data_IF_925698766280
#
_entry.id   IF_925698766280
#
_cell.length_a   1.000
_cell.length_b   1.000
_cell.length_c   1.000
_cell.angle_alpha   90.00
_cell.angle_beta   90.00
_cell.angle_gamma   90.00
#
_symmetry.space_group_name_H-M   'P 1'
#
loop_
_entity.id
_entity.type
_entity.pdbx_description
1 polymer ?
#
# COMPACT_ATOMS: atom_id res chain seq x y z
N UNK A 1 -27.74 10.97 -4.58
CA UNK A 1 -28.39 10.84 -5.95
C UNK A 1 -29.07 9.81 -6.63
N UNK A 2 -30.20 8.93 -7.12
CA UNK A 2 -30.20 8.32 -7.42
C UNK A 2 -29.65 8.16 -8.77
N UNK A 3 -28.83 7.60 -9.37
CA UNK A 3 -27.97 8.06 -10.66
C UNK A 3 -28.92 7.18 -11.57
N UNK A 4 -29.08 7.93 -12.55
CA UNK A 4 -30.09 6.93 -13.61
C UNK A 4 -28.93 6.45 -14.29
N UNK A 5 -28.97 5.49 -15.00
CA UNK A 5 -27.97 4.39 -15.96
C UNK A 5 -27.44 5.37 -16.89
N UNK A 6 -26.05 5.60 -16.77
CA UNK A 6 -25.59 6.87 -17.93
C UNK A 6 -25.36 6.03 -19.01
N UNK A 7 -25.58 6.21 -20.34
CA UNK A 7 -25.36 5.48 -21.85
C UNK A 7 -23.99 5.54 -21.58
N UNK A 8 -22.91 4.31 -22.05
CA UNK A 8 -22.17 3.63 -22.19
C UNK A 8 -20.96 4.76 -23.05
N UNK A 9 -21.53 5.40 -23.80
CA UNK A 9 -21.11 6.62 -24.74
C UNK A 9 -20.45 7.98 -23.84
N UNK A 10 -21.44 7.88 -22.62
CA UNK A 10 -21.30 8.91 -21.23
C UNK A 10 -20.45 8.92 -20.32
N UNK A 11 -20.37 7.69 -20.19
CA UNK A 11 -19.99 7.34 -18.37
C UNK A 11 -18.81 7.76 -18.01
N UNK A 12 -17.33 8.94 -18.81
CA UNK A 12 -16.61 8.78 -18.98
C UNK A 12 -16.32 10.63 -19.09
N UNK A 13 -17.54 11.18 -20.44
CA UNK A 13 -17.50 12.62 -20.63
C UNK A 13 -18.05 13.20 -19.50
N UNK A 14 -18.53 12.85 -18.89
CA UNK A 14 -19.57 13.40 -17.90
C UNK A 14 -18.36 13.98 -16.41
N UNK A 15 -17.76 12.85 -16.41
CA UNK A 15 -16.89 12.94 -14.78
C UNK A 15 -16.14 13.75 -14.76
N UNK A 16 -15.71 14.57 -15.70
CA UNK A 16 -14.82 15.83 -15.19
C UNK A 16 -15.72 16.60 -14.85
N UNK A 17 -17.02 17.24 -15.13
CA UNK A 17 -17.58 18.26 -14.82
C UNK A 17 -18.54 18.11 -13.72
N UNK A 18 -19.01 16.54 -13.38
CA UNK A 18 -19.27 16.36 -12.45
C UNK A 18 -18.88 16.14 -10.75
N UNK A 19 -17.38 15.93 -11.35
CA UNK A 19 -16.12 15.80 -10.40
C UNK A 19 -15.75 18.09 -9.73
N UNK A 20 -15.81 18.49 -10.88
CA UNK A 20 -16.18 20.12 -10.42
C UNK A 20 -17.26 20.19 -9.86
N UNK A 21 -18.49 20.37 -10.14
CA UNK A 21 -19.45 20.23 -9.55
C UNK A 21 -19.46 19.60 -8.04
N UNK A 22 -18.69 18.71 -7.91
CA UNK A 22 -19.01 17.96 -6.41
C UNK A 22 -17.90 18.91 -5.68
N UNK A 23 -16.89 19.32 -6.03
CA UNK A 23 -15.56 19.84 -5.45
C UNK A 23 -16.25 21.57 -5.12
N UNK A 24 -17.00 22.14 -6.22
CA UNK A 24 -17.41 23.54 -6.08
C UNK A 24 -19.02 23.81 -5.47
N UNK A 25 -19.28 22.12 -4.84
CA UNK A 25 -20.32 21.93 -3.89
C UNK A 25 -20.86 22.67 -2.62
N UNK A 26 -21.56 23.32 -1.93
CA UNK A 26 -21.81 23.92 -0.87
C UNK A 26 -22.73 22.88 -0.06
N UNK A 27 -22.58 22.84 1.16
CA UNK A 27 -23.39 21.76 2.32
C UNK A 27 -24.71 22.76 2.46
N UNK A 28 -25.70 22.05 2.92
CA UNK A 28 -27.09 22.62 3.80
C UNK A 28 -26.59 23.64 4.83
N UNK A 29 -27.13 24.74 5.63
CA UNK A 29 -26.73 25.04 7.10
C UNK A 29 -26.52 24.36 8.08
N UNK A 30 -27.64 23.23 8.12
CA UNK A 30 -28.31 22.45 9.21
C UNK A 30 -27.00 21.06 9.06
N UNK A 31 -26.46 20.82 8.03
CA UNK A 31 -25.07 19.81 7.90
C UNK A 31 -23.95 20.75 8.94
N UNK A 32 -23.82 21.92 8.13
CA UNK A 32 -22.81 22.68 8.61
C UNK A 32 -22.63 22.83 9.74
N UNK A 33 -23.53 23.23 10.09
CA UNK A 33 -23.78 23.06 11.78
C UNK A 33 -23.33 21.79 12.87
N UNK A 34 -23.74 20.12 12.30
CA UNK A 34 -23.14 19.03 12.71
C UNK A 34 -21.88 19.37 12.34
N UNK A 35 -21.23 19.73 11.35
CA UNK A 35 -19.58 19.82 10.87
C UNK A 35 -19.28 20.54 11.83
N UNK A 36 -19.95 21.77 12.12
CA UNK A 36 -19.18 22.53 13.81
C UNK A 36 -18.97 21.67 15.49
N UNK A 37 -19.95 21.11 15.75
CA UNK A 37 -20.38 19.98 16.63
C UNK A 37 -19.16 19.20 16.29
N UNK A 38 -19.01 19.07 15.38
CA UNK A 38 -18.53 17.61 15.16
C UNK A 38 -16.48 17.96 15.36
N UNK A 39 -16.32 19.48 14.74
CA UNK A 39 -15.09 19.56 15.36
C UNK A 39 -14.76 20.38 16.23
N UNK A 40 -16.00 20.77 16.98
CA UNK A 40 -15.27 21.13 18.71
C UNK A 40 -15.15 19.83 19.25
N UNK A 41 -16.19 18.61 19.11
CA UNK A 41 -15.60 17.25 19.49
C UNK A 41 -14.21 16.85 19.49
N UNK A 42 -13.70 17.00 18.24
CA UNK A 42 -12.52 16.77 17.95
C UNK A 42 -11.16 17.87 18.69
N UNK A 43 -11.76 18.80 18.55
CA UNK A 43 -10.77 20.30 19.01
C UNK A 43 -9.46 20.53 17.79
N UNK A 44 -8.51 21.10 18.36
CA UNK A 44 -7.41 20.73 17.36
C UNK A 44 -6.56 19.67 17.03
N UNK A 45 -7.35 18.15 17.57
CA UNK A 45 -6.69 17.39 17.20
C UNK A 45 -6.61 16.87 15.13
N UNK A 46 -5.27 16.52 14.82
CA UNK A 46 -5.30 16.20 13.55
C UNK A 46 -6.62 15.25 13.43
N UNK A 47 -7.45 15.25 11.93
CA UNK A 47 -8.56 14.14 11.64
C UNK A 47 -7.73 13.97 10.53
N UNK A 48 -8.60 12.73 9.95
CA UNK A 48 -8.49 12.20 8.50
C UNK A 48 -10.07 12.08 8.15
N UNK A 49 -10.10 12.54 7.12
CA UNK A 49 -12.00 12.41 6.13
C UNK A 49 -11.39 10.81 5.14
N UNK A 50 -11.84 10.25 5.40
CA UNK A 50 -11.79 8.85 4.95
C UNK A 50 -13.07 8.55 3.82
N UNK A 51 -13.29 7.83 2.69
CA UNK A 51 -13.87 6.99 2.41
C UNK A 51 -14.24 5.98 2.78
N UNK A 52 -15.75 5.83 3.16
CA UNK A 52 -16.14 4.55 3.03
C UNK A 52 -17.52 4.23 2.41
N UNK A 53 -17.01 3.65 1.37
CA UNK A 53 -18.05 3.47 0.01
C UNK A 53 -18.56 1.77 0.02
N UNK A 54 -19.63 1.65 0.03
CA UNK A 54 -20.30 -0.06 -0.35
C UNK A 54 -19.36 -1.20 -0.93
N UNK A 55 -18.70 -0.39 -2.22
CA UNK A 55 -18.32 -0.88 -3.49
C UNK A 55 -16.87 -1.13 -2.37
N UNK A 56 -16.24 -0.55 -1.72
CA UNK A 56 -15.30 -0.28 -1.00
C UNK A 56 -14.61 -1.68 -0.36
N UNK A 57 -15.81 -1.98 0.87
CA UNK A 57 -15.46 -2.49 1.60
C UNK A 57 -15.93 -3.77 1.44
N UNK A 58 -16.96 -3.87 0.07
CA UNK A 58 -17.58 -5.62 -0.46
C UNK A 58 -16.62 -6.53 -0.21
N UNK A 59 -16.78 -8.16 -0.17
CA UNK A 59 -16.72 -8.96 0.03
C UNK A 59 -16.52 -9.45 -1.53
N UNK A 60 -15.19 -10.08 -2.06
CA UNK A 60 -14.78 -10.20 -3.54
C UNK A 60 -14.54 -8.47 -4.32
N UNK A 61 -14.24 -8.04 -3.75
CA UNK A 61 -13.60 -6.75 -4.54
C UNK A 61 -12.85 -6.30 -3.93
N UNK A 62 -11.32 -5.98 -4.55
CA UNK A 62 -10.83 -5.76 -4.10
C UNK A 62 -10.46 -3.56 -4.28
N UNK A 63 -11.12 -2.87 -4.10
CA UNK A 63 -11.16 -1.53 -4.45
C UNK A 63 -10.75 -0.47 -3.82
N UNK A 64 -10.07 -0.99 -2.42
CA UNK A 64 -8.87 -0.27 -1.58
C UNK A 64 -7.70 0.73 -2.95
N UNK A 65 -7.98 1.82 -2.10
CA UNK A 65 -6.72 2.80 -2.76
C UNK A 65 -7.49 3.82 -4.26
N UNK A 66 -9.05 3.24 -4.30
CA UNK A 66 -9.65 4.10 -5.37
C UNK A 66 -10.56 5.46 -5.32
N UNK A 67 -10.40 5.66 -3.52
CA UNK A 67 -11.13 6.49 -3.40
C UNK A 67 -10.20 7.90 -2.55
N UNK A 68 -10.45 9.26 -2.17
CA UNK A 68 -9.43 9.44 -1.87
C UNK A 68 -9.90 9.81 0.08
N UNK A 69 -8.34 9.46 0.60
CA UNK A 69 -8.19 9.99 1.75
C UNK A 69 -7.86 11.02 2.23
N UNK A 70 -8.10 12.12 3.01
CA UNK A 70 -7.76 13.72 2.90
C UNK A 70 -7.54 13.96 4.47
N UNK A 71 -6.13 14.11 4.92
CA UNK A 71 -5.68 14.50 6.40
C UNK A 71 -6.10 16.21 6.03
N UNK A 72 -6.29 16.26 7.41
CA UNK A 72 -6.91 17.37 8.13
C UNK A 72 -6.24 18.04 9.15
N UNK A 73 -4.99 18.98 9.31
CA UNK A 73 -4.20 19.19 10.50
C UNK A 73 -4.98 19.85 11.53
N UNK A 74 -6.26 20.55 11.13
CA UNK A 74 -7.03 20.93 12.00
C UNK A 74 -6.67 21.94 13.11
N UNK A 75 -5.80 23.13 12.69
CA UNK A 75 -5.49 24.12 13.36
C UNK A 75 -6.06 25.56 12.85
N UNK A 76 -5.85 26.63 13.67
CA UNK A 76 -6.67 27.81 12.95
C UNK A 76 -8.07 27.51 13.96
N UNK A 77 -8.56 28.73 13.14
CA UNK A 77 -9.74 29.47 13.81
C UNK A 77 -11.13 28.36 13.76
N UNK A 78 -12.17 28.47 13.84
CA UNK A 78 -12.86 27.74 13.73
C UNK A 78 -13.57 26.93 12.46
N UNK A 79 -13.46 28.71 11.77
CA UNK A 79 -13.98 28.93 10.46
C UNK A 79 -12.65 28.36 9.56
N UNK A 80 -11.60 28.73 9.23
CA UNK A 80 -10.53 28.15 8.83
C UNK A 80 -10.99 26.28 9.11
N UNK A 81 -10.72 25.90 9.81
CA UNK A 81 -10.61 24.52 10.11
C UNK A 81 -12.02 23.77 9.63
N UNK A 82 -13.74 24.50 9.39
CA UNK A 82 -14.75 24.45 9.11
C UNK A 82 -14.73 24.55 7.75
N UNK A 83 -13.92 24.94 6.85
CA UNK A 83 -13.36 25.53 5.49
C UNK A 83 -12.68 24.36 5.04
N UNK A 84 -11.82 23.70 5.60
CA UNK A 84 -10.60 22.66 5.37
C UNK A 84 -11.74 21.44 5.41
N UNK A 85 -12.44 21.46 6.50
CA UNK A 85 -13.04 19.99 6.88
C UNK A 85 -14.15 20.08 5.49
N UNK A 86 -14.47 20.71 5.20
CA UNK A 86 -15.43 20.63 3.96
C UNK A 86 -15.05 20.79 2.89
N UNK A 87 -13.89 21.33 2.69
CA UNK A 87 -13.19 20.81 1.15
C UNK A 87 -12.61 19.22 1.28
N UNK A 88 -12.25 18.77 2.52
CA UNK A 88 -11.87 17.34 2.60
C UNK A 88 -12.92 16.70 2.09
N UNK A 89 -13.88 16.66 2.82
CA UNK A 89 -15.39 16.37 2.49
C UNK A 89 -15.41 15.90 1.24
N UNK A 90 -15.72 17.21 0.37
CA UNK A 90 -16.19 17.56 -0.62
C UNK A 90 -15.05 16.68 -1.86
N UNK A 91 -13.69 16.85 -1.44
CA UNK A 91 -12.69 15.59 -2.15
C UNK A 91 -12.64 14.14 -2.15
N UNK A 92 -13.50 14.29 -1.40
CA UNK A 92 -13.75 12.74 -0.99
C UNK A 92 -14.80 11.97 -1.70
N UNK A 93 -16.01 12.98 -2.09
CA UNK A 93 -17.38 12.45 -2.77
C UNK A 93 -16.74 12.79 -4.30
N UNK A 94 -15.73 14.07 -4.26
CA UNK A 94 -15.62 13.93 -5.78
C UNK A 94 -14.66 12.88 -6.94
N UNK A 95 -14.00 11.91 -5.41
CA UNK A 95 -13.08 11.13 -5.98
C UNK A 95 -14.11 9.79 -6.53
N UNK A 96 -15.21 9.83 -6.17
CA UNK A 96 -16.02 8.51 -7.14
C UNK A 96 -16.26 8.79 -8.73
N UNK A 97 -15.40 10.27 -8.92
CA UNK A 97 -15.28 10.26 -10.31
C UNK A 97 -14.40 10.12 -11.09
N UNK A 98 -13.66 9.85 -10.17
CA UNK A 98 -11.81 9.48 -10.86
C UNK A 98 -11.80 8.41 -11.98
N UNK A 99 -11.25 9.18 -12.96
CA UNK A 99 -11.20 7.92 -14.10
C UNK A 99 -10.25 6.46 -13.70
N UNK A 100 -9.63 6.45 -13.04
CA UNK A 100 -8.96 5.30 -11.99
C UNK A 100 -10.29 4.52 -11.73
N UNK A 101 -11.38 5.19 -10.42
CA UNK A 101 -12.46 4.74 -9.86
C UNK A 101 -13.58 4.13 -11.00
N UNK A 102 -13.76 4.74 -11.69
CA UNK A 102 -14.47 4.32 -13.09
C UNK A 102 -14.14 3.80 -13.60
N UNK A 103 -12.82 3.97 -14.43
CA UNK A 103 -12.60 2.59 -15.21
C UNK A 103 -12.55 1.04 -14.33
N UNK A 104 -11.84 1.27 -12.85
CA UNK A 104 -12.49 -0.21 -12.22
C UNK A 104 -13.68 -1.05 -12.08
N UNK A 105 -14.77 0.53 -11.60
CA UNK A 105 -15.94 -0.25 -11.71
C UNK A 105 -16.18 -0.52 -13.41
N UNK A 106 -16.18 0.28 -14.22
CA UNK A 106 -16.43 -0.49 -15.75
C UNK A 106 -15.93 -2.38 -15.58
N UNK A 107 -14.48 -2.40 -15.58
CA UNK A 107 -13.98 -3.80 -15.24
C UNK A 107 -14.58 -4.27 -14.70
N UNK A 108 -15.29 -4.60 -13.82
CA UNK A 108 -15.86 -5.18 -13.15
C UNK A 108 -16.80 -5.39 -12.84
N UNK A 109 -17.55 -4.67 -13.70
CA UNK A 109 -19.15 -4.59 -14.39
C UNK A 109 -20.09 -4.34 -13.23
N UNK A 110 -19.50 -3.39 -12.29
CA UNK A 110 -19.90 -2.36 -11.46
C UNK A 110 -20.39 -1.17 -11.94
N UNK A 111 -20.39 -0.29 -13.29
CA UNK A 111 -20.79 0.54 -13.93
C UNK A 111 -22.13 1.14 -13.48
N UNK A 112 -23.00 0.02 -13.84
CA UNK A 112 -24.72 0.24 -12.98
C UNK A 112 -25.18 0.13 -11.71
N UNK A 113 -23.91 -0.53 -10.91
CA UNK A 113 -24.02 -0.56 -8.84
C UNK A 113 -23.75 0.69 -9.30
N UNK A 114 -24.84 0.89 -7.88
CA UNK A 114 -25.67 2.24 -7.24
C UNK A 114 -24.29 2.28 -6.41
N UNK A 115 -23.89 3.51 -5.86
CA UNK A 115 -22.60 3.97 -5.19
C UNK A 115 -22.83 5.19 -4.55
N UNK A 116 -22.51 3.93 -3.11
CA UNK A 116 -23.16 4.79 -1.81
C UNK A 116 -22.13 5.43 -0.75
N UNK A 117 -21.88 6.61 -1.10
CA UNK A 117 -20.65 6.96 -0.41
C UNK A 117 -20.74 7.28 0.54
N UNK A 118 -20.56 6.81 2.09
CA UNK A 118 -19.99 7.35 3.45
C UNK A 118 -19.09 8.15 3.64
N UNK A 119 -18.81 8.94 4.53
CA UNK A 119 -17.58 9.68 4.88
C UNK A 119 -17.27 9.35 6.52
N UNK A 120 -16.15 8.70 6.82
CA UNK A 120 -15.66 8.65 8.23
C UNK A 120 -14.67 9.47 8.32
N UNK A 121 -15.07 10.26 9.37
CA UNK A 121 -14.32 10.95 10.40
C UNK A 121 -13.45 10.73 11.45
N UNK A 122 -11.82 10.49 11.09
CA UNK A 122 -10.76 9.80 12.57
C UNK A 122 -10.25 10.79 12.95
N UNK A 123 -9.85 10.65 14.04
CA UNK A 123 -8.73 11.50 15.17
C UNK A 123 -7.49 10.53 14.65
N UNK A 124 -6.23 11.15 13.89
CA UNK A 124 -5.08 10.96 13.68
C UNK A 124 -4.43 10.57 14.71
N UNK A 125 -3.76 9.39 14.71
CA UNK A 125 -3.09 8.64 15.81
C UNK A 125 -1.70 9.37 15.45
N UNK A 126 -0.87 9.64 16.10
CA UNK A 126 0.84 10.12 16.49
C UNK A 126 0.78 10.78 17.66
N UNK A 127 2.17 11.38 17.79
CA UNK A 127 2.64 12.52 18.73
C UNK A 127 3.37 13.61 18.08
N UNK A 128 3.50 14.64 18.90
CA UNK A 128 4.02 15.78 18.38
C UNK A 128 5.10 15.71 18.55
N UNK A 129 6.11 15.77 17.51
CA UNK A 129 7.81 16.37 17.35
C UNK A 129 7.94 17.55 17.06
N UNK A 130 7.98 18.47 17.93
CA UNK A 130 7.79 20.00 17.56
C UNK A 130 6.86 20.39 17.20
N UNK A 131 6.41 20.56 15.82
CA UNK A 131 5.41 21.35 14.89
C UNK A 131 5.14 20.01 14.06
N UNK A 132 5.74 18.82 13.94
CA UNK A 132 5.81 17.92 13.46
C UNK A 132 4.67 16.90 14.17
N UNK A 133 3.80 16.44 13.63
CA UNK A 133 2.71 15.26 14.18
C UNK A 133 2.58 14.38 13.18
N UNK A 134 3.25 13.20 13.86
CA UNK A 134 2.63 11.69 13.22
C UNK A 134 3.05 10.69 14.06
N UNK A 135 2.53 9.08 13.66
CA UNK A 135 3.21 8.27 14.96
C UNK A 135 4.40 7.75 14.54
N UNK A 136 5.27 6.96 15.44
CA UNK A 136 6.51 6.37 15.36
C UNK A 136 6.54 5.74 14.31
N UNK A 137 5.66 4.68 13.38
CA UNK A 137 5.22 3.63 12.68
C UNK A 137 4.06 3.67 12.28
N UNK A 138 3.44 3.31 10.86
CA UNK A 138 2.82 2.83 10.50
C UNK A 138 2.85 1.68 9.27
N UNK A 139 1.59 1.38 9.06
CA UNK A 139 1.39 0.32 8.16
C UNK A 139 0.14 -0.65 7.52
N UNK A 140 0.62 -1.62 7.24
CA UNK A 140 -0.94 -2.34 6.56
C UNK A 140 -0.03 -4.05 7.11
N UNK A 141 -1.02 -5.12 7.59
CA UNK A 141 -0.74 -5.99 8.18
C UNK A 141 -1.68 -6.96 7.23
N UNK A 142 -1.31 -8.02 6.84
CA UNK A 142 -2.30 -8.93 5.79
C UNK A 142 -2.33 -10.54 6.84
N UNK A 143 -3.41 -10.69 7.43
CA UNK A 143 -3.69 -12.39 7.95
C UNK A 143 -2.84 -13.20 6.76
N UNK A 144 -3.19 -13.46 5.81
CA UNK A 144 -2.17 -14.59 4.61
C UNK A 144 -1.59 -13.68 3.84
N UNK A 145 -0.40 -13.75 3.20
CA UNK A 145 0.33 -13.44 2.07
C UNK A 145 0.83 -14.34 1.31
N UNK A 146 0.51 -14.59 -0.30
CA UNK A 146 0.88 -15.47 -1.63
C UNK A 146 2.58 -14.49 -1.46
N UNK A 147 2.86 -13.95 -1.03
CA UNK A 147 3.92 -13.37 -1.70
C UNK A 147 5.33 -14.14 -0.32
N UNK A 148 6.18 -14.33 -0.99
CA UNK A 148 6.99 -15.21 -0.54
C UNK A 148 8.40 -14.84 -1.21
N UNK A 149 9.60 -14.23 -0.55
CA UNK A 149 10.93 -14.33 -0.82
C UNK A 149 11.92 -15.27 -0.05
N UNK A 150 11.36 -16.23 0.57
CA UNK A 150 11.76 -16.98 1.04
C UNK A 150 11.04 -18.54 0.89
N UNK A 151 11.37 -20.04 0.75
CA UNK A 151 11.01 -21.00 0.38
C UNK A 151 10.41 -21.71 1.69
N UNK A 152 10.65 -20.84 3.18
CA UNK A 152 10.34 -21.53 4.21
C UNK A 152 9.32 -20.64 5.15
N UNK A 153 8.77 -19.77 4.52
CA UNK A 153 8.08 -18.86 4.98
C UNK A 153 6.59 -19.26 5.03
N UNK A 154 5.88 -19.65 6.13
CA UNK A 154 5.03 -19.64 6.43
C UNK A 154 3.58 -18.32 5.96
N UNK A 155 2.75 -18.71 4.87
CA UNK A 155 1.97 -17.76 4.02
C UNK A 155 0.58 -17.58 5.39
N UNK A 156 0.46 -18.22 5.91
CA UNK A 156 -0.74 -17.68 6.99
C UNK A 156 0.18 -17.59 8.79
N UNK A 157 1.56 -16.99 8.56
CA UNK A 157 1.95 -16.77 9.90
C UNK A 157 1.61 -14.89 10.05
N UNK A 158 1.11 -14.44 9.02
CA UNK A 158 0.68 -12.40 8.22
C UNK A 158 2.16 -12.01 7.97
N UNK A 159 1.35 -11.55 7.39
CA UNK A 159 3.26 -10.12 6.95
C UNK A 159 2.59 -8.90 7.21
N UNK A 160 3.70 -8.23 7.82
CA UNK A 160 3.43 -6.52 7.99
C UNK A 160 4.38 -5.66 7.09
N UNK A 161 3.39 -4.70 6.54
CA UNK A 161 4.15 -4.00 5.60
C UNK A 161 4.09 -2.68 6.70
N UNK A 162 5.54 -1.90 6.67
CA UNK A 162 5.60 -0.72 7.52
C UNK A 162 6.38 0.35 7.37
N UNK A 163 6.32 1.34 7.89
CA UNK A 163 6.99 2.49 7.27
C UNK A 163 6.79 3.85 8.57
N UNK A 164 8.35 4.24 8.32
CA UNK A 164 8.04 5.62 9.89
C UNK A 164 7.14 6.70 9.32
N UNK A 165 6.82 7.02 10.07
CA UNK A 165 5.43 8.31 10.14
C UNK A 165 4.34 7.73 9.61
N UNK A 166 3.36 8.62 9.01
CA UNK A 166 1.88 8.35 8.28
C UNK A 166 1.96 7.41 7.57
N UNK A 167 1.21 6.15 7.50
CA UNK A 167 0.88 5.04 6.45
C UNK A 167 0.96 4.98 4.95
N UNK A 168 0.87 6.29 4.65
CA UNK A 168 0.37 6.39 3.36
C UNK A 168 1.19 6.12 2.34
N UNK A 169 2.57 6.41 2.65
CA UNK A 169 4.26 5.62 1.83
C UNK A 169 3.55 3.97 2.14
N UNK A 170 3.22 2.80 3.19
CA UNK A 170 3.14 1.94 3.29
C UNK A 170 2.35 1.35 1.79
N UNK A 171 1.38 2.26 1.34
CA UNK A 171 0.15 1.85 0.54
C UNK A 171 0.45 2.24 -0.73
N UNK A 172 1.19 3.43 -1.22
CA UNK A 172 1.56 4.48 -2.09
C UNK A 172 3.28 3.80 -2.61
N UNK A 173 3.58 3.52 -3.60
CA UNK A 173 4.89 3.33 -3.55
C UNK A 173 5.27 4.32 -4.71
N UNK A 174 6.40 5.35 -3.92
CA UNK A 174 6.81 6.46 -4.75
C UNK A 174 8.14 5.74 -5.21
N UNK A 175 8.21 5.99 -6.13
CA UNK A 175 10.14 5.81 -6.71
C UNK A 175 11.00 5.85 -6.01
N UNK A 176 12.11 4.77 -5.40
CA UNK A 176 13.06 4.99 -4.69
C UNK A 176 12.28 4.70 -3.51
N UNK A 177 11.58 4.92 -3.02
CA UNK A 177 11.22 4.50 -1.11
C UNK A 177 10.86 3.20 -0.95
N UNK A 178 11.48 2.86 -0.11
CA UNK A 178 11.23 1.39 0.42
C UNK A 178 10.15 1.09 1.62
N UNK A 179 9.23 0.38 1.90
CA UNK A 179 8.79 -0.14 3.20
C UNK A 179 9.00 -1.35 3.36
N UNK A 180 9.27 -1.33 4.96
CA UNK A 180 10.32 -3.02 5.31
C UNK A 180 8.63 -3.86 5.24
N UNK A 181 9.13 -4.73 4.63
CA UNK A 181 8.34 -6.28 4.49
C UNK A 181 8.75 -6.95 5.75
N UNK A 182 8.45 -7.54 6.43
CA UNK A 182 8.52 -8.66 7.42
C UNK A 182 7.12 -9.69 7.73
N UNK A 183 7.39 -10.94 7.33
CA UNK A 183 6.74 -11.96 7.40
C UNK A 183 6.58 -12.57 9.60
N UNK A 184 5.74 -12.58 10.02
CA UNK A 184 5.55 -12.76 11.25
C UNK A 184 5.99 -14.20 11.95
N UNK A 185 6.25 -14.92 11.07
CA UNK A 185 7.09 -16.34 11.41
C UNK A 185 8.49 -15.73 11.93
N UNK A 186 9.03 -15.11 10.97
CA UNK A 186 10.60 -14.49 11.46
C UNK A 186 10.36 -13.42 11.29
N UNK A 187 9.50 -12.47 11.91
CA UNK A 187 10.21 -11.08 11.51
C UNK A 187 11.16 -10.09 11.80
N UNK A 188 11.94 -10.40 12.87
CA UNK A 188 13.57 -10.10 12.36
C UNK A 188 14.24 -10.46 11.57
N UNK A 189 13.81 -11.63 10.74
CA UNK A 189 14.69 -11.56 9.81
C UNK A 189 14.71 -10.74 8.36
N UNK A 190 15.57 -9.90 7.88
CA UNK A 190 15.12 -9.15 6.64
C UNK A 190 15.03 -9.70 5.27
N UNK A 191 14.52 -9.38 4.87
CA UNK A 191 14.21 -9.85 3.26
C UNK A 191 16.12 -9.69 2.54
N UNK A 192 16.40 -8.71 2.78
CA UNK A 192 17.99 -8.15 2.37
C UNK A 192 19.18 -8.68 3.41
N UNK A 193 20.00 -9.08 3.05
CA UNK A 193 20.64 -9.96 3.60
C UNK A 193 21.55 -9.22 4.17
N UNK A 194 22.91 -7.79 2.82
CA UNK A 194 23.79 -6.74 3.60
C UNK A 194 23.23 -6.16 4.29
N UNK A 195 23.96 -5.06 5.10
CA UNK A 195 23.83 -4.14 5.47
C UNK A 195 23.53 -2.84 4.43
N UNK A 196 24.50 -2.93 3.17
CA UNK A 196 24.36 -1.88 2.40
C UNK A 196 23.29 -2.62 1.53
N UNK A 197 22.64 -3.34 1.13
CA UNK A 197 21.20 -3.11 0.76
C UNK A 197 19.99 -3.34 1.56
N UNK A 198 19.89 -3.33 3.12
CA UNK A 198 19.35 -2.77 3.70
C UNK A 198 18.92 -1.51 3.77
N UNK A 199 20.22 -0.69 3.44
CA UNK A 199 20.47 1.01 3.80
C UNK A 199 19.77 1.03 2.31
N UNK A 200 20.33 0.61 1.43
CA UNK A 200 19.91 0.97 -0.33
C UNK A 200 18.43 1.01 -0.27
N UNK A 201 17.70 -0.41 0.12
CA UNK A 201 16.46 -0.09 -0.27
C UNK A 201 15.42 -0.05 1.08
N UNK A 202 15.82 0.72 2.14
CA UNK A 202 15.31 1.90 2.94
C UNK A 202 14.29 3.08 2.79
N UNK A 203 13.59 3.30 3.65
CA UNK A 203 12.37 4.22 3.53
C UNK A 203 13.66 5.79 4.10
N UNK A 204 13.21 6.63 2.79
CA UNK A 204 14.17 7.93 2.94
C UNK A 204 13.57 9.26 3.53
N UNK A 205 12.06 8.76 2.92
CA UNK A 205 11.00 9.95 3.17
C UNK A 205 9.54 9.66 3.93
N UNK A 206 9.42 10.67 4.52
CA UNK A 206 8.10 10.45 5.74
C UNK A 206 7.30 11.27 5.59
N UNK A 207 6.10 11.03 5.18
CA UNK A 207 4.86 11.77 5.07
C UNK A 207 4.13 11.84 7.03
N UNK A 208 4.30 13.63 7.15
CA UNK A 208 3.94 14.16 7.89
C UNK A 208 2.95 15.24 8.37
N UNK A 209 1.96 15.72 8.96
CA UNK A 209 1.33 16.67 9.47
C UNK A 209 2.14 17.86 10.05
N UNK A 210 2.60 19.06 9.39
CA UNK A 210 2.88 20.30 9.53
C UNK A 210 2.13 21.24 10.29
N UNK A 211 1.72 20.90 11.73
CA UNK A 211 1.31 21.89 12.63
C UNK A 211 1.47 23.56 12.40
N UNK A 212 2.08 23.98 12.51
CA UNK A 212 2.38 25.33 12.24
C UNK A 212 2.33 26.17 10.15
N UNK A 213 2.45 25.10 9.30
CA UNK A 213 1.87 25.31 8.26
C UNK A 213 0.84 24.99 7.92
N UNK A 214 -0.18 24.22 8.71
CA UNK A 214 -1.72 23.47 9.03
C UNK A 214 -1.61 22.28 7.12
N UNK A 215 -0.58 21.79 6.95
CA UNK A 215 -0.51 21.07 5.63
C UNK A 215 0.11 19.65 5.88
N UNK A 216 -0.05 18.55 4.94
CA UNK A 216 0.29 16.99 4.98
C UNK A 216 1.69 17.88 4.14
N UNK A 217 2.79 17.05 5.08
CA UNK A 217 4.11 17.84 4.08
C UNK A 217 4.83 16.42 4.23
N UNK A 218 6.20 16.09 2.88
CA UNK A 218 6.90 15.21 3.12
C UNK A 218 8.45 15.45 3.40
N UNK A 219 9.06 15.12 4.22
CA UNK A 219 10.31 15.34 5.02
C UNK A 219 11.41 14.24 4.43
N UNK A 220 12.18 14.54 4.09
CA UNK A 220 13.66 13.24 4.15
C UNK A 220 14.35 13.16 5.83
N UNK A 221 13.77 12.01 5.95
CA UNK A 221 14.23 11.77 7.37
C UNK A 221 15.65 11.66 7.86
N UNK A 222 16.22 11.66 6.93
CA UNK A 222 17.95 12.76 7.01
C UNK A 222 17.98 13.86 7.73
N UNK A 223 17.00 14.41 7.55
CA UNK A 223 16.67 16.26 7.96
C UNK A 223 16.31 16.00 9.82
N UNK A 224 15.72 15.04 9.76
CA UNK A 224 15.17 14.89 11.53
C UNK A 224 16.05 14.46 12.31
N UNK A 225 17.16 13.80 12.11
CA UNK A 225 18.03 12.89 12.89
C UNK A 225 18.68 13.32 14.04
N UNK A 226 18.77 14.69 14.46
CA UNK A 226 19.31 15.39 15.34
C UNK A 226 18.29 15.70 16.65
N UNK A 227 17.09 15.45 15.72
CA UNK A 227 15.77 16.04 16.46
C UNK A 227 15.25 14.82 16.93
N UNK A 228 15.26 13.82 16.54
CA UNK A 228 14.74 12.25 16.97
C UNK A 228 15.69 11.37 18.57
N UNK A 229 14.47 11.55 19.20
CA UNK A 229 15.02 10.86 20.33
C UNK A 229 16.17 9.60 20.22
N UNK A 230 16.66 9.01 21.05
CA UNK A 230 17.45 7.97 20.42
C UNK A 230 16.54 6.31 21.32
N UNK A 231 15.53 6.36 21.86
CA UNK A 231 14.14 5.57 21.83
C UNK A 231 13.62 5.52 20.21
N UNK A 232 13.20 6.26 19.78
CA UNK A 232 12.78 5.92 18.83
C UNK A 232 13.91 5.49 17.51
N UNK A 233 15.08 6.18 17.43
CA UNK A 233 15.74 5.86 16.25
C UNK A 233 16.14 4.37 16.55
N UNK A 234 16.09 3.67 18.13
CA UNK A 234 16.17 2.38 17.97
C UNK A 234 15.28 1.35 17.88
N UNK A 235 13.52 1.89 18.07
CA UNK A 235 12.60 1.32 17.65
C UNK A 235 12.21 1.25 16.12
N UNK A 236 13.23 2.09 15.30
CA UNK A 236 12.53 2.58 13.50
C UNK A 236 13.79 2.57 12.85
N UNK A 237 15.11 2.60 13.07
CA UNK A 237 16.25 2.72 12.50
C UNK A 237 17.14 1.39 12.81
N UNK A 238 17.85 1.87 12.04
CA UNK A 238 19.71 0.78 11.92
C UNK A 238 20.50 1.90 12.09
N UNK A 239 21.52 1.46 12.67
CA UNK A 239 23.24 2.29 12.18
C UNK A 239 24.22 1.34 11.16
N UNK A 240 24.27 2.00 9.94
CA UNK A 240 25.23 1.98 9.24
C UNK A 240 26.49 1.80 9.84
N UNK A 241 27.05 0.97 10.44
CA UNK A 241 28.80 0.59 11.08
C UNK A 241 30.00 0.97 9.48
N UNK A 242 29.54 0.48 8.91
CA UNK A 242 30.49 0.05 7.18
C UNK A 242 30.37 1.72 6.93
N UNK A 243 29.12 1.95 6.64
CA UNK A 243 29.63 3.89 6.17
C UNK A 243 30.11 4.91 7.20
N UNK A 244 29.42 4.35 8.22
CA UNK A 244 30.54 5.13 9.33
C UNK A 244 31.84 5.16 9.25
N UNK A 245 32.00 4.21 9.23
CA UNK A 245 34.14 3.33 8.94
C UNK A 245 34.43 4.40 7.45
N UNK A 246 33.98 4.26 6.95
CA UNK A 246 34.09 4.58 5.56
C UNK A 246 34.06 6.63 5.68
N UNK A 247 33.45 7.15 6.10
CA UNK A 247 33.28 8.33 6.11
C UNK A 247 34.59 9.04 7.67
N UNK A 248 35.12 8.27 8.00
CA UNK A 248 35.64 8.48 9.05
C UNK A 248 37.17 8.37 8.63
N UNK A 249 37.39 7.29 7.96
CA UNK A 249 38.28 7.39 6.60
C UNK A 249 38.23 8.30 5.57
N UNK A 250 37.55 8.52 5.38
CA UNK A 250 37.52 10.44 4.71
C UNK A 250 37.50 11.63 5.36
N UNK A 251 37.98 11.37 6.76
CA UNK A 251 38.23 12.75 7.86
C UNK A 251 36.50 13.27 7.77
N UNK A 252 35.67 12.37 7.39
CA UNK A 252 34.19 13.23 7.83
C UNK A 252 33.35 12.03 8.65
N UNK A 253 33.53 12.36 9.63
CA UNK A 253 33.43 11.46 11.09
C UNK A 253 31.49 11.95 11.40
N UNK A 254 30.80 10.89 11.02
CA UNK A 254 29.23 11.03 11.47
C UNK A 254 28.56 9.81 11.86
N UNK A 255 27.32 9.40 12.54
CA UNK A 255 26.68 8.46 12.75
C UNK A 255 25.70 8.33 11.38
N UNK A 256 25.63 7.18 10.70
CA UNK A 256 24.95 6.97 9.84
C UNK A 256 23.66 6.17 10.43
N UNK A 257 22.50 6.67 9.95
CA UNK A 257 21.11 6.13 10.51
C UNK A 257 20.34 5.35 9.29
N UNK A 258 19.24 4.62 8.92
CA UNK A 258 18.42 4.25 7.81
C UNK A 258 17.18 3.96 8.63
N UNK A 259 15.86 3.70 7.77
CA UNK A 259 14.85 3.54 8.35
C UNK A 259 14.57 1.75 8.16
N UNK A 260 14.14 1.03 8.98
CA UNK A 260 14.16 -0.43 8.93
C UNK A 260 12.99 -0.86 9.44
N UNK A 261 12.47 -0.03 10.81
CA UNK A 261 11.62 -0.67 11.78
C UNK A 261 12.32 -1.80 12.35
N UNK A 262 13.15 -1.61 12.33
CA UNK A 262 14.15 -3.28 12.95
C UNK A 262 13.97 -3.60 14.80
N UNK A 263 14.37 -2.66 15.15
CA UNK A 263 13.74 -2.45 16.70
C UNK A 263 12.15 -2.93 17.11
N UNK A 264 11.51 -2.43 16.08
CA UNK A 264 9.83 -2.98 16.30
C UNK A 264 10.07 -4.55 15.81
N UNK A 265 10.54 -4.88 14.82
CA UNK A 265 10.64 -6.54 14.57
C UNK A 265 11.11 -7.43 15.55
N UNK A 266 12.24 -6.72 16.43
CA UNK A 266 12.69 -7.55 17.45
C UNK A 266 12.08 -8.03 18.73
N UNK A 267 10.81 -6.94 18.66
CA UNK A 267 10.68 -6.58 20.02
C UNK A 267 9.55 -7.37 19.92
N UNK A 268 9.45 -8.86 20.38
CA UNK A 268 8.57 -10.24 20.88
C UNK A 268 7.46 -9.59 20.95
N UNK A 269 7.07 -8.76 21.64
CA UNK A 269 5.49 -8.26 22.50
C UNK A 269 4.76 -7.65 21.00
N UNK A 270 5.65 -6.92 20.89
CA UNK A 270 5.17 -6.12 19.61
C UNK A 270 4.31 -7.30 18.35
N UNK A 271 4.96 -8.26 17.86
CA UNK A 271 5.14 -9.01 16.68
C UNK A 271 4.02 -10.48 17.05
N UNK A 272 3.89 -10.77 18.60
CA UNK A 272 3.28 -11.75 18.93
C UNK A 272 1.56 -10.82 19.04
N UNK A 273 1.96 -9.68 19.85
CA UNK A 273 0.44 -8.96 19.69
C UNK A 273 -0.02 -8.57 17.96
N UNK A 274 0.72 -8.32 17.02
CA UNK A 274 0.44 -8.41 15.84
C UNK A 274 0.15 -9.60 14.80
N UNK A 275 0.74 -11.00 15.44
CA UNK A 275 0.08 -12.04 14.79
C UNK A 275 -1.00 -12.51 15.21
N UNK A 276 -1.08 -12.42 16.88
CA UNK A 276 -2.47 -12.72 17.57
C UNK A 276 -3.92 -11.78 16.66
N UNK A 277 -3.41 -10.39 16.72
CA UNK A 277 -4.79 -9.66 16.08
C UNK A 277 -4.94 -9.70 14.66
N UNK A 278 -4.25 -10.00 14.07
CA UNK A 278 -4.28 -10.97 12.59
C UNK A 278 -4.90 -12.51 12.72
N UNK A 279 -4.82 -13.10 13.32
CA UNK A 279 -5.51 -14.85 13.72
C UNK A 279 -6.55 -14.33 13.91
N UNK A 280 -6.67 -12.95 15.02
CA UNK A 280 -8.22 -13.27 15.42
C UNK A 280 -9.19 -12.49 14.68
N UNK A 281 -9.06 -11.89 13.46
CA UNK A 281 -9.92 -10.70 12.76
C UNK A 281 -10.12 -11.98 11.83
N UNK A 282 -8.88 -12.51 11.08
CA UNK A 282 -8.81 -13.88 10.12
C UNK A 282 -10.25 -14.83 10.86
N UNK A 283 -9.43 -15.21 11.97
CA UNK A 283 -11.01 -16.17 12.25
C UNK A 283 -12.25 -15.65 12.83
N UNK A 284 -12.89 -14.39 12.96
CA UNK A 284 -14.20 -13.72 13.28
C UNK A 284 -14.11 -13.41 12.14
N UNK A 285 -13.94 -12.89 10.51
CA UNK A 285 -14.17 -12.28 9.61
C UNK A 285 -14.34 -14.11 8.47
N UNK A 286 -13.86 -14.99 9.30
CA UNK A 286 -14.17 -16.47 8.24
C UNK A 286 -13.11 -16.46 6.73
N UNK A 287 -12.54 -15.35 6.77
CA UNK A 287 -11.50 -14.91 5.65
C UNK A 287 -10.15 -13.98 5.45
N UNK A 288 -9.57 -14.36 5.17
CA UNK A 288 -8.42 -13.22 5.26
C UNK A 288 -8.53 -11.88 5.56
N UNK A 289 -7.77 -11.37 6.33
CA UNK A 289 -7.82 -9.56 6.33
C UNK A 289 -6.66 -9.22 6.11
N UNK A 290 -6.81 -7.99 5.47
CA UNK A 290 -5.97 -6.88 5.91
C UNK A 290 -6.60 -5.60 6.71
N UNK A 291 -5.45 -5.22 7.15
CA UNK A 291 -5.61 -4.27 8.50
C UNK A 291 -4.45 -3.12 8.43
N UNK A 292 -5.54 -1.47 8.49
CA UNK A 292 -4.60 -0.65 8.55
C UNK A 292 -3.99 -0.26 9.87
N UNK A 293 -2.59 0.09 10.29
CA UNK A 293 -2.51 0.27 11.90
C UNK A 293 -1.42 1.19 11.77
N UNK A 294 -1.38 1.84 13.35
CA UNK A 294 -0.29 3.07 13.70
C UNK A 294 0.03 2.32 15.15
N UNK A 295 1.63 2.70 15.30
CA UNK A 295 2.51 2.19 16.19
C UNK A 295 2.62 3.81 16.62
N UNK A 296 2.58 3.76 17.96
CA UNK A 296 3.11 5.38 18.81
C UNK A 296 3.57 5.06 20.34
N UNK A 297 4.92 5.36 20.28
CA UNK A 297 6.22 5.20 21.40
C UNK A 297 6.25 6.08 22.21
N UNK A 298 6.05 6.00 23.65
CA UNK A 298 6.75 6.46 24.79
C UNK A 298 8.30 6.75 24.66
N UNK A 299 8.53 7.47 25.32
CA UNK A 299 9.60 7.82 26.22
C UNK A 299 10.65 6.55 26.63
N UNK A 300 10.07 5.43 27.33
CA UNK A 300 10.43 4.35 27.94
C UNK A 300 10.69 3.45 26.75
N UNK A 301 10.01 3.63 25.71
CA UNK A 301 9.92 2.33 24.22
C UNK A 301 8.95 1.63 24.39
N UNK A 302 7.56 1.69 25.17
CA UNK A 302 6.52 1.35 25.15
C UNK A 302 5.73 1.81 24.10
N UNK A 303 5.19 0.49 23.75
CA UNK A 303 4.42 0.91 22.14
C UNK A 303 3.08 0.85 22.55
N UNK A 304 2.08 1.53 21.84
CA UNK A 304 0.47 1.38 21.58
C UNK A 304 0.18 0.89 19.92
N UNK A 305 -0.44 0.67 19.67
CA UNK A 305 -0.92 0.01 18.26
C UNK A 305 -2.55 0.02 18.02
N UNK A 306 -2.43 0.90 17.40
CA UNK A 306 -4.04 1.50 17.11
C UNK A 306 -4.30 0.80 15.67
N UNK A 307 -5.60 -0.26 15.68
CA UNK A 307 -6.04 -0.45 14.97
C UNK A 307 -6.87 0.55 14.23
N UNK A 308 -6.76 0.66 12.82
CA UNK A 308 -7.22 2.00 12.17
C UNK A 308 -8.41 1.36 10.97
N UNK A 309 -8.55 0.03 10.48
CA UNK A 309 -9.14 -0.01 9.57
C UNK A 309 -8.59 -1.98 9.20
N UNK A 310 -10.14 -2.47 8.88
CA UNK A 310 -9.66 -3.78 9.23
C UNK A 310 -11.01 -4.22 7.83
N UNK A 311 -10.19 -4.69 6.60
CA UNK A 311 -11.11 -5.49 5.56
C UNK A 311 -11.04 -6.89 5.06
N UNK A 312 -12.42 -7.66 4.53
CA UNK A 312 -12.10 -8.99 4.10
C UNK A 312 -10.46 -8.64 2.95
N UNK A 313 -9.26 -9.59 2.79
CA UNK A 313 -8.60 -9.82 2.25
C UNK A 313 -8.90 -10.51 0.68
N UNK A 314 -8.89 -10.22 -0.62
CA UNK A 314 -8.89 -10.93 -1.67
C UNK A 314 -8.08 -11.70 -2.30
N UNK A 315 -8.03 -13.42 -2.01
CA UNK A 315 -7.21 -13.80 -2.53
C UNK A 315 -7.05 -14.77 -3.36
N UNK A 316 -8.46 -14.37 -4.01
CA UNK A 316 -8.79 -15.23 -5.60
C UNK A 316 -9.13 -16.67 -5.17
N UNK A 317 -9.61 -16.60 -3.96
CA UNK A 317 -10.04 -18.19 -3.33
C UNK A 317 -8.70 -18.61 -2.63
N UNK A 318 -9.12 -19.26 -1.32
CA UNK A 318 -7.89 -19.59 -0.25
C UNK A 318 -7.53 -21.00 -1.28
N UNK A 319 -6.38 -20.80 -1.61
CA UNK A 319 -5.69 -21.60 -2.62
C UNK A 319 -5.83 -22.61 -1.81
N UNK A 320 -6.67 -23.83 -2.80
CA UNK A 320 -6.18 -25.00 -2.62
C UNK A 320 -5.34 -25.14 -3.40
N UNK A 321 -4.32 -26.20 -2.86
CA UNK A 321 -2.83 -26.14 -2.88
C UNK A 321 -3.46 -27.23 -4.25
N UNK A 322 -2.85 -26.64 -5.28
CA UNK A 322 -3.07 -27.05 -6.20
C UNK A 322 -1.96 -28.22 -6.75
N UNK A 323 -1.65 -29.39 -6.78
CA UNK A 323 -0.75 -30.32 -6.59
C UNK A 323 -0.31 -30.01 -8.12
N UNK A 324 0.93 -29.44 -8.30
CA UNK A 324 1.28 -29.67 -9.50
C UNK A 324 1.36 -31.42 -10.23
N UNK A 325 0.67 -31.89 -10.92
CA UNK A 325 0.85 -33.03 -11.49
C UNK A 325 2.23 -33.22 -12.50
N UNK A 326 2.40 -34.77 -11.57
CA UNK A 326 3.86 -35.13 -12.03
C UNK A 326 3.57 -35.66 -13.62
N UNK A 327 4.01 -35.02 -14.67
CA UNK A 327 3.96 -35.10 -16.39
C UNK A 327 5.63 -35.52 -16.72
N UNK A 328 5.33 -36.37 -17.80
CA UNK A 328 6.77 -36.37 -18.49
C UNK A 328 7.21 -35.22 -18.92
N UNK A 329 8.71 -35.24 -19.10
CA UNK A 329 9.58 -33.93 -19.37
C UNK A 329 9.24 -33.65 -20.55
N UNK A 330 8.35 -34.64 -21.69
CA UNK A 330 8.48 -34.12 -22.99
C UNK A 330 7.20 -33.12 -22.83
N UNK A 331 5.90 -33.60 -22.18
CA UNK A 331 4.27 -32.39 -21.92
C UNK A 331 4.83 -31.39 -21.22
N UNK A 332 6.24 -31.30 -20.45
CA UNK A 332 6.74 -30.02 -19.87
C UNK A 332 7.19 -28.78 -20.59
N UNK A 333 6.73 -27.67 -20.67
CA UNK A 333 6.83 -26.66 -21.97
C UNK A 333 8.26 -25.89 -20.75
N UNK A 334 7.83 -25.66 -20.18
CA UNK A 334 8.48 -24.66 -18.81
C UNK A 334 8.97 -25.11 -17.18
N UNK A 335 9.49 -25.23 -16.59
CA UNK A 335 9.30 -25.46 -14.69
C UNK A 335 9.94 -24.34 -14.01
N UNK A 336 9.57 -23.57 -13.35
CA UNK A 336 10.48 -22.34 -12.61
C UNK A 336 10.69 -23.50 -11.49
N UNK A 337 11.63 -22.85 -10.82
CA UNK A 337 12.24 -23.82 -9.27
C UNK A 337 12.16 -22.16 -8.75
N UNK A 338 11.84 -22.37 -7.75
CA UNK A 338 11.76 -21.51 -6.32
C UNK A 338 11.05 -20.20 -6.67
N UNK A 339 9.46 -20.24 -7.52
CA UNK A 339 9.29 -19.16 -8.18
C UNK A 339 7.63 -19.71 -6.57
N UNK A 340 7.59 -18.08 -6.23
CA UNK A 340 7.27 -17.90 -4.78
C UNK A 340 6.05 -17.02 -5.01
N UNK A 341 5.71 -16.25 -6.30
CA UNK A 341 4.78 -15.21 -6.43
C UNK A 341 3.16 -15.86 -6.44
N UNK A 342 2.15 -15.34 -5.95
CA UNK A 342 0.56 -15.77 -6.33
C UNK A 342 0.21 -17.28 -5.35
N UNK A 343 -1.07 -17.85 -5.59
CA UNK A 343 -1.71 -18.40 -5.12
C UNK A 343 -1.70 -19.33 -6.26
N UNK A 344 -1.68 -21.16 -5.71
CA UNK A 344 -1.40 -22.11 -6.52
C UNK A 344 -3.00 -21.83 -7.68
N UNK A 345 -2.83 -22.35 -8.86
CA UNK A 345 -4.01 -22.00 -9.49
C UNK A 345 -3.90 -23.18 -10.68
N UNK A 346 -5.18 -23.50 -11.57
CA UNK A 346 -4.55 -24.48 -12.88
C UNK A 346 -5.38 -24.20 -13.83
N UNK A 347 -4.90 -23.60 -14.76
CA UNK A 347 -5.62 -22.32 -15.74
C UNK A 347 -5.31 -23.34 -17.09
N UNK A 348 -6.02 -22.88 -17.99
CA UNK A 348 -5.66 -22.99 -19.45
C UNK A 348 -4.79 -22.23 -19.61
N UNK A 349 -3.78 -22.09 -20.38
CA UNK A 349 -3.64 -21.17 -20.96
C UNK A 349 -3.11 -20.74 -22.64
N UNK A 350 -3.51 -19.53 -23.48
CA UNK A 350 -3.66 -19.58 -24.37
C UNK A 350 -2.25 -19.28 -25.31
N UNK A 351 -1.81 -18.16 -24.20
CA UNK A 351 -1.00 -17.59 -24.89
C UNK A 351 0.34 -17.60 -24.14
N UNK A 352 1.85 -18.05 -24.21
CA UNK A 352 2.72 -17.76 -23.66
C UNK A 352 3.24 -16.21 -24.35
N UNK A 353 3.79 -15.13 -23.66
CA UNK A 353 4.47 -14.19 -23.79
C UNK A 353 5.71 -14.51 -23.40
N UNK A 354 7.25 -14.66 -24.03
CA UNK A 354 8.66 -14.56 -23.66
C UNK A 354 9.20 -13.41 -23.69
N UNK A 355 9.45 -12.78 -23.03
CA UNK A 355 10.91 -11.31 -23.30
C UNK A 355 11.99 -12.06 -22.96
N UNK A 356 12.77 -12.15 -23.75
CA UNK A 356 14.65 -12.11 -23.68
C UNK A 356 14.70 -11.12 -22.66
N UNK A 357 15.36 -11.66 -21.38
CA UNK A 357 15.71 -11.09 -20.39
C UNK A 357 16.94 -10.29 -20.92
N UNK A 358 17.89 -10.70 -21.74
CA UNK A 358 19.16 -10.07 -22.13
C UNK A 358 19.18 -8.77 -22.95
N UNK A 359 18.25 -9.21 -24.12
CA UNK A 359 17.61 -8.20 -25.15
C UNK A 359 17.05 -7.13 -24.57
N UNK A 360 16.29 -7.70 -23.43
CA UNK A 360 15.29 -6.61 -22.72
C UNK A 360 16.38 -5.36 -21.86
N UNK A 361 17.08 -5.74 -21.29
CA UNK A 361 18.27 -5.54 -20.76
C UNK A 361 19.37 -4.44 -21.23
N UNK A 362 19.70 -5.04 -22.63
CA UNK A 362 20.08 -4.12 -23.62
C UNK A 362 19.40 -3.16 -24.64
N UNK A 363 18.01 -3.17 -24.22
CA UNK A 363 17.12 -2.27 -24.82
C UNK A 363 17.42 -0.91 -24.45
N UNK A 364 17.27 -0.01 -25.04
CA UNK A 364 17.02 1.53 -24.57
C UNK A 364 16.52 1.82 -23.83
N UNK A 365 16.86 2.47 -22.51
CA UNK A 365 15.94 2.32 -21.04
C UNK A 365 14.93 3.61 -22.08
N UNK A 366 14.64 4.53 -22.53
CA UNK A 366 13.77 5.28 -23.47
C UNK A 366 12.37 4.74 -24.00
N UNK A 367 13.10 3.20 -24.69
CA UNK A 367 11.98 2.75 -25.71
C UNK A 367 11.65 1.23 -24.65
N UNK A 368 11.77 1.08 -23.95
CA UNK A 368 11.19 -0.37 -22.52
C UNK A 368 9.85 0.31 -22.60
N UNK A 369 9.30 0.95 -22.41
CA UNK A 369 7.54 1.20 -22.24
C UNK A 369 7.02 0.67 -23.68
N UNK A 370 7.60 0.64 -24.68
CA UNK A 370 6.98 -0.37 -25.87
C UNK A 370 6.82 -1.37 -26.07
N UNK A 371 8.30 -2.20 -25.15
CA UNK A 371 7.79 -3.66 -24.49
C UNK A 371 6.04 -3.73 -24.16
N UNK A 372 6.50 -2.78 -23.10
CA UNK A 372 5.28 -2.94 -21.93
C UNK A 372 3.86 -2.50 -22.69
N UNK A 373 3.61 -1.57 -23.46
CA UNK A 373 2.48 -1.56 -24.35
C UNK A 373 2.14 -2.69 -25.29
N UNK A 374 3.45 -3.56 -25.76
CA UNK A 374 3.04 -4.71 -26.61
C UNK A 374 2.15 -5.70 -25.36
N UNK A 375 2.76 -5.79 -24.51
CA UNK A 375 2.09 -7.19 -23.30
C UNK A 375 1.14 -6.66 -23.01
N UNK A 376 0.54 -5.12 -23.15
CA UNK A 376 -0.95 -4.55 -22.68
C UNK A 376 -1.78 -4.88 -23.72
N UNK A 377 -1.15 -4.74 -25.27
CA UNK A 377 -2.15 -4.68 -26.44
C UNK A 377 -2.32 -6.35 -26.50
N UNK A 378 -1.69 -7.09 -26.26
CA UNK A 378 -2.10 -9.01 -26.52
C UNK A 378 -3.15 -8.94 -24.99
N UNK A 379 -2.91 -8.34 -23.70
CA UNK A 379 -3.87 -8.56 -23.22
C UNK A 379 -5.22 -7.70 -23.10
N UNK A 380 -5.28 -7.22 -23.85
CA UNK A 380 -6.83 -6.82 -24.52
C UNK A 380 -7.54 -7.55 -25.31
N UNK A 381 -7.26 -8.47 -26.18
CA UNK A 381 -7.51 -9.82 -26.47
C UNK A 381 -8.90 -10.55 -25.49
N UNK A 382 -8.27 -10.31 -24.17
CA UNK A 382 -8.96 -11.19 -22.93
C UNK A 382 -8.53 -12.77 -23.28
N UNK A 383 -7.30 -12.93 -23.95
CA UNK A 383 -6.55 -14.29 -23.70
C UNK A 383 -5.83 -14.49 -22.48
N UNK A 384 -5.74 -15.84 -22.29
CA UNK A 384 -5.10 -15.96 -20.82
C UNK A 384 -3.64 -15.80 -21.28
N UNK A 385 -3.33 -15.42 -20.79
CA UNK A 385 -1.65 -15.10 -20.99
C UNK A 385 -0.82 -15.24 -20.16
N UNK A 386 0.52 -15.57 -20.11
CA UNK A 386 1.85 -16.26 -19.46
C UNK A 386 2.52 -15.27 -19.79
N UNK A 387 3.20 -14.11 -18.69
CA UNK A 387 4.63 -13.42 -19.53
C UNK A 387 5.69 -14.15 -18.36
N UNK A 388 6.35 -14.47 -19.17
CA UNK A 388 7.67 -15.35 -18.47
C UNK A 388 9.10 -14.03 -19.06
N UNK A 389 9.70 -14.26 -18.03
CA UNK A 389 11.10 -13.49 -18.24
C UNK A 389 12.49 -14.06 -18.31
N UNK A 390 12.21 -15.69 -18.42
CA UNK A 390 12.87 -16.50 -18.20
C UNK A 390 14.21 -16.31 -19.39
N UNK A 391 15.53 -16.74 -18.21
CA UNK A 391 16.88 -17.25 -19.46
C UNK A 391 16.51 -18.27 -20.27
N UNK A 392 15.78 -18.58 -21.70
CA UNK A 392 16.07 -19.56 -22.99
C UNK A 392 14.49 -20.66 -22.69
N UNK A 393 13.86 -20.20 -23.07
CA UNK A 393 13.24 -21.22 -23.27
C UNK A 393 13.73 -21.87 -24.65
N UNK A 394 13.99 -23.13 -24.80
CA UNK A 394 14.69 -23.69 -26.28
C UNK A 394 13.95 -23.71 -27.57
N UNK A 395 14.22 -22.87 -28.91
CA UNK A 395 13.92 -22.90 -29.51
C UNK A 395 12.91 -23.78 -30.48
N UNK A 396 13.71 -24.67 -30.01
CA UNK A 396 12.89 -26.31 -30.51
C UNK A 396 11.72 -26.57 -29.68
N UNK A 397 10.99 -25.95 -28.31
CA UNK A 397 10.16 -26.38 -28.24
C UNK A 397 8.85 -25.22 -28.50
N UNK A 398 9.14 -24.45 -29.03
CA UNK A 398 8.31 -23.21 -29.29
C UNK A 398 7.90 -23.86 -30.65
N UNK A 399 8.95 -24.07 -31.79
CA UNK A 399 8.23 -24.28 -33.14
C UNK A 399 7.17 -26.14 -33.14
N UNK A 400 7.06 -26.55 -31.71
CA UNK A 400 6.66 -27.83 -32.26
C UNK A 400 4.84 -27.97 -31.53
N UNK A 401 4.56 -26.70 -31.32
CA UNK A 401 3.26 -26.65 -30.44
C UNK A 401 2.52 -25.89 -31.10
N UNK A 402 2.79 -24.37 -32.00
CA UNK A 402 2.76 -23.45 -32.78
C UNK A 402 2.78 -23.65 -34.30
N UNK A 403 2.18 -24.72 -34.85
CA UNK A 403 1.82 -24.95 -35.77
C UNK A 403 0.44 -23.85 -36.37
N UNK A 404 0.72 -22.78 -36.72
CA UNK A 404 -1.06 -22.00 -37.10
C UNK A 404 -0.61 -22.32 -38.54
#
# INVERSE_FOLDING_TARGET
MRHAPCPEEGYFTKAEALKDALLSGTFPPDIREKFRTLLEYFGQSPIIVRSSSFLEDGFGNAFAGKYESVFCVNQGSPEERLEAFEAAVRTVYASTMDISALEYRKQRGLQHSDEQMAVLVQRVSGSYHGELFFPAAAGVGYSYSSYRWNKYMDPAAGLLRIVAGLGTRAVDRPDHDYPRLANLDRPAVPMQNSVADRHRFSQRIMDVLDTEKNELTEIEIDSMLENLPLWYKKAVMERDYEAEAALKRLNRPRQVWFTTCQGLMENREFTELMQKMLKTLDRVYGNPVDIEYTVNLDEQGEFVVNLLQCRPLYTGGRGTVTEIPELPEKNVFFRLKDSAMGSSVKEKIDVVVQIDARAYYEYPYALKPQAAEAVGAINTYRLRCILTACKRIPDSKIRQEFEI
#
